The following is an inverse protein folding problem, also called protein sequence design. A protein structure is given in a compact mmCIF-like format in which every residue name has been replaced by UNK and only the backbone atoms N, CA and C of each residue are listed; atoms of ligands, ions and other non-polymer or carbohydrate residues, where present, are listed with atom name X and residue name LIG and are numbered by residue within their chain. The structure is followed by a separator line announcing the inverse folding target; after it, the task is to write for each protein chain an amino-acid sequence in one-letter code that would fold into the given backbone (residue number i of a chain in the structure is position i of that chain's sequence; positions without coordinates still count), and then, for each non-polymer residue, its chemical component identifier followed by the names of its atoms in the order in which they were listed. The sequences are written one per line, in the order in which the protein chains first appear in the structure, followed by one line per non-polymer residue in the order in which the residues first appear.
data_IF_393590927529
#
_entry.id   IF_393590927529
#
_cell.length_a   1.000
_cell.length_b   1.000
_cell.length_c   1.000
_cell.angle_alpha   90.00
_cell.angle_beta   90.00
_cell.angle_gamma   90.00
#
_symmetry.space_group_name_H-M   'P 1'
#
loop_
_entity.id
_entity.type
_entity.pdbx_description
1 polymer ?
#
# COMPACT_ATOMS: atom_id res chain seq x y z
N UNK A 1 -49.44 -24.30 -25.22
CA UNK A 1 -48.01 -24.11 -24.83
C UNK A 1 -47.54 -22.42 -24.30
N UNK A 2 -47.51 -21.98 -22.74
CA UNK A 2 -47.57 -20.79 -22.43
C UNK A 2 -45.98 -21.05 -21.96
N UNK A 3 -45.41 -19.90 -22.92
CA UNK A 3 -43.66 -19.56 -22.35
C UNK A 3 -43.89 -18.53 -21.27
N UNK A 4 -43.35 -19.56 -20.06
CA UNK A 4 -42.85 -18.81 -18.82
C UNK A 4 -41.61 -17.81 -19.47
N UNK A 5 -41.87 -16.81 -18.97
CA UNK A 5 -40.73 -15.65 -19.17
C UNK A 5 -40.10 -15.81 -17.46
N UNK A 6 -38.74 -16.38 -17.89
CA UNK A 6 -38.21 -15.70 -16.76
C UNK A 6 -38.34 -15.05 -15.99
N UNK A 7 -38.65 -14.33 -14.56
CA UNK A 7 -38.35 -13.40 -14.33
C UNK A 7 -36.60 -12.82 -14.48
N UNK A 8 -36.66 -11.68 -15.56
CA UNK A 8 -35.30 -11.08 -15.26
C UNK A 8 -35.07 -10.86 -13.81
N UNK A 9 -33.88 -11.51 -13.50
CA UNK A 9 -33.35 -11.20 -12.34
C UNK A 9 -32.81 -9.77 -11.81
N UNK A 10 -33.83 -8.76 -11.24
CA UNK A 10 -33.18 -7.24 -10.74
C UNK A 10 -31.83 -7.42 -10.49
N UNK A 11 -31.08 -7.02 -11.49
CA UNK A 11 -29.94 -6.56 -12.11
C UNK A 11 -29.64 -5.76 -10.72
N UNK A 12 -28.77 -6.15 -9.76
CA UNK A 12 -28.54 -5.10 -8.76
C UNK A 12 -27.36 -4.11 -10.09
N UNK A 13 -27.98 -2.81 -9.35
CA UNK A 13 -27.31 -1.61 -10.11
C UNK A 13 -26.24 -1.53 -9.73
N UNK A 14 -25.26 -2.09 -9.34
CA UNK A 14 -23.77 -1.68 -8.86
C UNK A 14 -23.47 -0.33 -9.55
N UNK A 15 -22.95 0.48 -8.91
CA UNK A 15 -23.16 2.23 -9.05
C UNK A 15 -21.46 2.34 -8.71
N UNK A 16 -20.36 3.00 -9.88
CA UNK A 16 -18.76 3.39 -9.41
C UNK A 16 -19.13 4.69 -9.17
N UNK A 17 -18.60 4.87 -7.99
CA UNK A 17 -18.58 6.37 -7.27
C UNK A 17 -17.45 6.85 -7.03
N UNK A 18 -17.08 8.05 -7.23
CA UNK A 18 -15.81 8.99 -6.87
C UNK A 18 -15.86 8.38 -4.93
N UNK A 19 -14.06 8.55 -4.78
CA UNK A 19 -13.79 8.28 -3.33
C UNK A 19 -14.14 9.51 -2.36
N UNK A 20 -13.68 10.40 -3.31
CA UNK A 20 -14.18 11.93 -2.49
C UNK A 20 -15.80 11.76 -2.10
N UNK A 21 -17.12 11.62 -3.03
CA UNK A 21 -18.23 11.22 -2.47
C UNK A 21 -18.87 10.09 -1.24
N UNK A 22 -17.52 9.40 -0.81
CA UNK A 22 -18.02 8.43 0.20
C UNK A 22 -17.09 9.12 1.55
N UNK A 23 -15.94 9.15 1.42
CA UNK A 23 -14.61 9.68 2.19
C UNK A 23 -14.17 11.16 1.83
N UNK A 24 -14.39 12.06 3.31
CA UNK A 24 -14.08 13.49 2.69
C UNK A 24 -12.47 13.44 2.80
N UNK A 25 -12.01 14.45 2.10
CA UNK A 25 -10.82 14.86 2.32
C UNK A 25 -9.94 14.83 3.23
N UNK A 26 -10.54 15.48 4.14
CA UNK A 26 -10.00 15.83 5.74
C UNK A 26 -9.84 14.55 5.96
N UNK A 27 -10.72 13.58 5.84
CA UNK A 27 -10.09 11.85 6.68
C UNK A 27 -9.23 11.46 6.00
N UNK A 28 -8.99 11.14 4.77
CA UNK A 28 -8.07 10.97 3.80
C UNK A 28 -7.62 11.40 2.80
N UNK A 29 -6.80 12.17 2.45
CA UNK A 29 -6.52 12.74 1.21
C UNK A 29 -5.68 11.72 0.49
N UNK A 30 -6.04 11.67 -0.88
CA UNK A 30 -5.54 11.00 -1.77
C UNK A 30 -5.09 12.07 -2.98
N UNK A 31 -4.22 11.90 -2.89
CA UNK A 31 -3.10 12.69 -4.14
C UNK A 31 -3.69 13.10 -5.29
N UNK A 32 -3.38 13.95 -5.77
CA UNK A 32 -4.57 14.36 -6.81
C UNK A 32 -4.15 13.54 -8.63
N UNK A 33 -3.31 13.05 -8.39
CA UNK A 33 -2.47 12.32 -9.85
C UNK A 33 -3.75 10.20 -9.77
N UNK A 34 -3.99 10.46 -8.47
CA UNK A 34 -4.12 8.93 -7.70
C UNK A 34 -5.66 8.63 -8.38
N UNK A 35 -6.16 7.43 -8.62
CA UNK A 35 -7.55 7.04 -9.10
C UNK A 35 -8.21 6.34 -7.78
N UNK A 36 -8.95 6.60 -6.92
CA UNK A 36 -10.00 5.62 -6.17
C UNK A 36 -11.88 6.01 -6.34
N UNK A 37 -12.34 4.81 -6.02
CA UNK A 37 -13.17 4.71 -6.59
C UNK A 37 -14.10 3.74 -5.55
N UNK A 38 -15.54 3.90 -5.33
CA UNK A 38 -16.23 3.05 -4.46
C UNK A 38 -17.52 2.27 -5.39
N UNK A 39 -17.44 0.97 -5.25
CA UNK A 39 -18.76 0.40 -6.00
C UNK A 39 -19.88 -0.10 -4.63
N UNK A 40 -21.05 1.17 -5.28
CA UNK A 40 -22.08 0.59 -3.81
C UNK A 40 -23.33 0.48 -4.44
N UNK A 41 -24.05 -0.15 -3.36
CA UNK A 41 -25.09 -0.84 -3.95
C UNK A 41 -26.52 -0.18 -4.52
N UNK A 42 -27.75 -0.70 -4.34
CA UNK A 42 -28.77 0.64 -4.46
C UNK A 42 -29.09 1.40 -3.82
N UNK A 43 -28.72 0.89 -1.98
CA UNK A 43 -29.19 1.63 -1.24
C UNK A 43 -27.75 2.28 -0.83
N UNK A 44 -27.03 3.04 -1.32
CA UNK A 44 -25.37 3.34 -1.22
C UNK A 44 -24.58 2.70 -0.52
N UNK A 45 -25.06 1.43 -0.10
CA UNK A 45 -24.02 0.85 0.93
C UNK A 45 -22.87 0.19 -0.02
N UNK A 46 -21.18 0.23 0.44
CA UNK A 46 -20.15 0.07 -0.26
C UNK A 46 -20.46 -1.09 -0.30
N UNK A 47 -19.89 -1.69 -1.26
CA UNK A 47 -19.08 -3.63 -1.85
C UNK A 47 -17.72 -3.40 -2.32
N UNK A 48 -17.65 -2.62 -2.62
CA UNK A 48 -16.36 -3.07 -3.51
C UNK A 48 -15.11 -1.01 -3.33
N UNK A 49 -14.17 -1.62 -3.02
CA UNK A 49 -13.31 -0.55 -3.91
C UNK A 49 -12.28 -0.61 -4.62
N UNK A 50 -11.85 0.45 -5.46
CA UNK A 50 -10.90 0.25 -6.46
C UNK A 50 -9.83 0.92 -6.48
N UNK A 51 -9.04 1.02 -6.38
CA UNK A 51 -7.98 1.60 -6.26
C UNK A 51 -7.01 1.52 -7.30
N UNK A 52 -6.23 2.64 -8.32
CA UNK A 52 -5.01 2.70 -8.37
C UNK A 52 -3.88 2.27 -7.58
N UNK A 53 -2.37 2.08 -8.46
CA UNK A 53 -1.73 1.48 -7.10
C UNK A 53 -1.29 2.58 -6.01
N UNK A 54 -1.16 4.16 -6.97
CA UNK A 54 -0.80 5.43 -5.96
C UNK A 54 -1.92 5.70 -4.76
N UNK A 55 -2.97 5.24 -5.59
CA UNK A 55 -4.32 5.19 -4.57
C UNK A 55 -4.47 4.56 -2.86
N UNK A 56 -4.01 2.99 -3.51
CA UNK A 56 -3.11 2.23 -2.98
C UNK A 56 -3.31 2.69 -1.80
N UNK A 57 -1.57 2.48 -2.31
CA UNK A 57 -0.54 2.55 -1.11
C UNK A 57 -0.67 4.21 0.07
N UNK A 58 -1.71 5.42 -0.84
CA UNK A 58 -1.71 6.31 0.10
C UNK A 58 -3.12 5.87 1.08
N UNK A 59 -3.59 5.16 0.79
CA UNK A 59 -4.70 4.31 2.00
C UNK A 59 -3.87 3.27 2.64
N UNK A 60 -2.99 2.35 2.35
CA UNK A 60 -2.02 1.40 3.40
C UNK A 60 -1.23 2.31 4.46
N UNK A 61 -0.77 3.39 3.90
CA UNK A 61 0.33 3.84 4.40
C UNK A 61 -0.98 4.87 5.35
N UNK A 62 -1.70 5.31 5.28
CA UNK A 62 -2.88 5.98 6.35
C UNK A 62 -3.55 5.09 7.20
N UNK A 63 -3.74 4.18 7.47
CA UNK A 63 -3.81 2.42 8.40
C UNK A 63 -2.73 2.39 8.88
N UNK A 64 -1.39 2.10 8.25
CA UNK A 64 -0.22 1.40 8.97
C UNK A 64 0.41 2.73 9.86
N UNK A 65 0.46 4.25 9.46
CA UNK A 65 0.88 5.21 10.87
C UNK A 65 0.38 5.58 11.71
N UNK A 66 -1.24 4.89 11.34
CA UNK A 66 -2.01 4.94 13.09
C UNK A 66 -1.77 3.45 14.03
N UNK A 67 -1.03 2.62 13.17
CA UNK A 67 -0.23 1.61 14.05
C UNK A 67 0.72 1.46 14.78
N UNK A 68 1.31 2.66 13.88
CA UNK A 68 3.51 2.74 14.16
C UNK A 68 3.39 2.92 15.55
N UNK A 69 3.06 4.23 16.47
CA UNK A 69 3.24 4.32 17.47
C UNK A 69 2.51 3.54 18.51
N UNK A 70 1.35 1.93 17.99
CA UNK A 70 0.68 1.68 19.22
C UNK A 70 0.74 -0.10 19.53
N UNK A 71 1.73 -0.28 18.68
CA UNK A 71 2.25 -1.84 18.14
C UNK A 71 3.72 -2.14 18.56
N UNK A 72 4.24 -3.00 19.37
CA UNK A 72 5.43 -3.73 19.48
C UNK A 72 6.02 -4.11 17.98
N UNK A 73 7.10 -3.77 18.19
CA UNK A 73 8.16 -4.20 16.85
C UNK A 73 7.63 -5.46 16.39
N UNK A 74 7.19 -6.65 16.83
CA UNK A 74 6.45 -7.72 16.47
C UNK A 74 5.58 -8.28 16.14
N UNK A 75 4.86 -7.22 16.38
CA UNK A 75 3.18 -7.02 16.10
C UNK A 75 3.08 -5.89 15.18
N UNK A 76 3.86 -4.76 14.74
CA UNK A 76 3.85 -4.09 13.93
C UNK A 76 3.72 -5.05 12.55
N UNK A 77 5.18 -6.00 12.28
CA UNK A 77 5.77 -6.59 11.22
C UNK A 77 4.41 -8.12 11.23
N UNK A 78 3.71 -7.91 11.85
CA UNK A 78 2.57 -9.27 11.69
C UNK A 78 1.61 -9.20 10.97
N UNK A 79 1.57 -9.54 9.94
CA UNK A 79 0.68 -10.13 8.80
C UNK A 79 -0.91 -10.03 9.57
N UNK A 80 -1.23 -10.73 10.35
CA UNK A 80 -2.52 -10.41 10.94
C UNK A 80 -2.82 -9.45 11.85
N UNK A 81 -1.95 -9.10 12.32
CA UNK A 81 -2.36 -7.21 13.60
C UNK A 81 -2.41 -6.52 12.47
N UNK A 82 -1.16 -6.37 11.74
CA UNK A 82 -0.98 -4.94 10.66
C UNK A 82 -0.67 -5.28 8.97
N UNK A 83 -2.09 -5.60 8.56
CA UNK A 83 -2.05 -6.35 7.11
C UNK A 83 -1.42 -5.35 6.28
N UNK A 84 -2.15 -3.87 6.43
CA UNK A 84 -1.50 -2.80 5.99
C UNK A 84 0.32 -2.87 5.56
N UNK A 85 1.04 -2.50 6.51
CA UNK A 85 2.34 -2.77 6.70
C UNK A 85 2.71 -3.92 6.44
N UNK A 86 2.35 -4.83 6.12
CA UNK A 86 3.09 -6.21 5.77
C UNK A 86 2.89 -6.34 4.04
N UNK A 87 1.47 -5.73 3.64
CA UNK A 87 1.31 -5.45 2.12
C UNK A 87 1.85 -4.75 1.55
N UNK A 88 2.57 -3.36 2.11
CA UNK A 88 3.18 -2.57 1.70
C UNK A 88 4.51 -3.18 1.14
N UNK A 89 5.22 -3.80 2.42
CA UNK A 89 6.66 -4.68 2.56
C UNK A 89 6.48 -5.05 1.35
N UNK A 90 5.36 -5.34 0.60
CA UNK A 90 5.41 -7.03 -0.63
C UNK A 90 4.90 -6.03 -1.40
N UNK A 91 4.60 -5.44 -1.58
CA UNK A 91 4.60 -4.03 -2.71
C UNK A 91 5.63 -3.62 -2.87
N UNK A 92 6.13 -2.98 -2.05
CA UNK A 92 7.84 -2.72 -2.40
C UNK A 92 8.56 -3.34 -2.65
N UNK A 93 8.80 -4.67 -2.21
CA UNK A 93 9.71 -5.78 -2.89
C UNK A 93 9.44 -5.84 -4.05
N UNK A 94 8.45 -5.78 -4.63
CA UNK A 94 8.56 -6.10 -6.04
C UNK A 94 8.55 -4.56 -6.93
N UNK A 95 8.24 -3.61 -6.33
CA UNK A 95 8.30 -2.67 -7.10
C UNK A 95 10.46 -2.24 -8.09
N UNK A 96 10.37 -1.86 -9.22
CA UNK A 96 11.23 -1.82 -10.27
C UNK A 96 11.87 -0.54 -9.71
N UNK A 97 12.86 -0.78 -9.06
CA UNK A 97 13.72 0.30 -8.58
C UNK A 97 14.52 1.16 -9.94
N UNK A 98 14.04 2.31 -9.62
CA UNK A 98 14.41 3.18 -11.18
C UNK A 98 15.66 3.02 -10.87
N UNK A 99 16.27 2.89 -12.07
CA UNK A 99 17.56 2.53 -13.34
C UNK A 99 18.90 3.92 -12.38
N UNK A 100 18.04 4.94 -12.84
CA UNK A 100 18.96 6.04 -12.35
C UNK A 100 18.93 5.92 -11.13
N UNK A 101 18.30 5.57 -10.01
CA UNK A 101 18.60 5.41 -8.29
C UNK A 101 19.10 4.38 -8.06
N UNK A 102 19.39 3.28 -8.80
CA UNK A 102 20.61 2.27 -8.91
C UNK A 102 21.90 2.89 -9.05
N UNK A 103 21.87 3.71 -10.27
CA UNK A 103 23.11 4.09 -10.38
C UNK A 103 23.64 4.72 -9.48
N UNK A 104 22.88 5.22 -9.42
CA UNK A 104 22.90 6.83 -7.72
C UNK A 104 23.74 6.41 -6.45
N UNK A 105 23.12 5.30 -6.20
CA UNK A 105 23.59 4.79 -4.97
C UNK A 105 24.48 3.68 -5.10
N UNK A 106 25.45 2.87 -6.30
CA UNK A 106 26.28 2.41 -7.10
C UNK A 106 27.40 3.24 -6.56
N UNK A 107 27.24 4.36 -7.62
CA UNK A 107 28.26 5.88 -7.17
C UNK A 107 28.64 6.20 -5.77
N UNK A 108 27.21 6.36 -4.99
CA UNK A 108 27.71 6.95 -3.85
C UNK A 108 28.44 5.71 -2.67
N UNK A 109 27.86 3.90 -3.15
CA UNK A 109 28.92 3.21 -2.12
C UNK A 109 30.70 3.38 -2.97
N UNK A 110 30.53 3.65 -3.93
CA UNK A 110 31.97 3.36 -4.65
C UNK A 110 32.73 4.68 -3.82
N UNK A 111 32.00 5.96 -4.17
CA UNK A 111 32.95 6.74 -3.16
C UNK A 111 32.62 7.24 -1.48
N UNK A 112 31.98 6.31 -1.08
CA UNK A 112 32.18 6.37 0.39
C UNK A 112 33.51 5.13 0.31
N UNK A 113 33.63 4.00 0.06
CA UNK A 113 34.42 3.09 -0.70
C UNK A 113 35.72 3.72 -0.54
N UNK A 114 36.15 4.61 -1.42
CA UNK A 114 37.19 5.78 -1.78
C UNK A 114 37.87 6.42 -0.38
N UNK A 115 36.39 6.86 0.12
CA UNK A 115 36.57 7.66 1.17
C UNK A 115 37.04 7.07 2.35
N UNK A 116 37.58 5.91 2.66
CA UNK A 116 37.73 4.76 3.60
C UNK A 116 36.35 4.70 4.27
N UNK A 117 34.96 4.80 4.03
CA UNK A 117 33.68 4.74 4.87
C UNK A 117 33.84 3.33 4.97
N UNK A 118 33.30 2.76 6.35
CA UNK A 118 33.23 1.45 6.52
C UNK A 118 31.93 1.05 6.68
N UNK A 119 31.27 0.18 5.99
CA UNK A 119 29.85 0.15 6.87
C UNK A 119 29.52 -0.34 7.58
N UNK A 120 28.27 -0.29 8.60
CA UNK A 120 28.41 -0.17 9.91
C UNK A 120 28.05 -2.29 10.71
N UNK A 121 27.64 -2.67 9.15
CA UNK A 121 27.51 -4.30 9.77
C UNK A 121 29.06 -4.70 9.61
N UNK A 122 30.03 -4.49 8.82
CA UNK A 122 31.50 -4.90 9.16
C UNK A 122 31.76 -4.50 10.59
N UNK A 123 31.15 -3.67 10.91
CA UNK A 123 31.83 -3.18 12.00
C UNK A 123 31.41 -3.39 13.11
N UNK A 124 30.13 -4.30 13.49
CA UNK A 124 29.46 -5.05 14.10
C UNK A 124 29.82 -6.98 13.90
N UNK A 125 30.49 -6.94 12.94
CA UNK A 125 30.93 -8.51 12.38
C UNK A 125 32.18 -8.47 12.73
N UNK A 126 33.13 -7.59 13.10
CA UNK A 126 34.66 -7.47 13.13
C UNK A 126 34.34 -7.79 14.97
N UNK A 127 33.72 -6.60 15.46
CA UNK A 127 33.52 -6.77 17.00
C UNK A 127 32.35 -7.90 17.50
N UNK A 128 31.89 -8.20 16.67
CA UNK A 128 30.95 -9.64 17.26
C UNK A 128 29.77 -9.11 17.86
N UNK A 129 29.22 -7.73 17.76
CA UNK A 129 28.28 -7.36 18.39
C UNK A 129 26.48 -7.69 17.89
N UNK A 130 26.74 -8.63 16.85
CA UNK A 130 25.32 -9.73 16.61
C UNK A 130 25.58 -11.12 16.64
N UNK A 131 25.21 -11.70 17.59
CA UNK A 131 25.27 -13.19 17.39
C UNK A 131 24.10 -14.27 16.42
#
# INVERSE_FOLDING_TARGET
MTKKKSPLTKQTINQLVQWEKIVPKSVLPIEKTSRAGVIVDRNGAPHFFIFDAFALLDVLSAIDDKLVDRLSTEAYHSKTINPAGWLIDHIEERLPLNPVYIQSLRDAITDAQKKGWIPFNVIEQELKLRS
#
